data_IF_661747797763
#
_entry.id   IF_661747797763
#
_cell.length_a   1.000
_cell.length_b   1.000
_cell.length_c   1.000
_cell.angle_alpha   90.00
_cell.angle_beta   90.00
_cell.angle_gamma   90.00
#
_symmetry.space_group_name_H-M   'P 1'
#
loop_
_entity.id
_entity.type
_entity.pdbx_description
1 polymer ?
#
# COMPACT_ATOMS: atom_id res chain seq x y z
N UNK A 1 20.46 -14.08 40.91
CA UNK A 1 21.01 -14.03 40.03
C UNK A 1 20.22 -13.16 39.09
N UNK A 2 20.63 -11.72 38.91
CA UNK A 2 19.71 -10.71 37.75
C UNK A 2 20.02 -11.54 36.82
N UNK A 3 18.98 -12.08 35.64
CA UNK A 3 18.54 -11.67 34.23
C UNK A 3 18.69 -10.41 33.19
N UNK A 4 19.87 -9.71 33.07
CA UNK A 4 19.85 -8.79 32.23
C UNK A 4 18.80 -9.33 31.00
N UNK A 5 18.03 -8.55 30.63
CA UNK A 5 17.10 -8.67 29.10
C UNK A 5 17.58 -7.82 28.53
N UNK A 6 18.06 -8.37 27.57
CA UNK A 6 18.74 -7.82 25.80
C UNK A 6 18.00 -6.40 24.98
N UNK A 7 17.81 -6.01 25.38
CA UNK A 7 17.01 -5.11 24.33
C UNK A 7 17.10 -5.63 22.57
N UNK A 8 15.88 -5.67 22.43
CA UNK A 8 15.85 -6.20 20.74
C UNK A 8 16.56 -4.68 20.06
N UNK A 9 17.48 -4.69 19.78
CA UNK A 9 17.87 -3.73 19.08
C UNK A 9 17.45 -3.96 17.38
N UNK A 10 16.11 -3.26 17.24
CA UNK A 10 15.74 -3.19 15.74
C UNK A 10 16.84 -1.91 15.17
N UNK A 11 16.84 -1.61 14.31
CA UNK A 11 18.03 -1.43 13.39
C UNK A 11 18.54 0.34 13.43
N UNK A 12 16.97 0.94 14.59
CA UNK A 12 16.94 1.62 14.98
C UNK A 12 16.39 2.26 16.58
N UNK A 13 17.53 1.59 17.52
CA UNK A 13 17.04 1.61 18.43
C UNK A 13 16.50 3.05 19.32
N UNK A 14 16.62 3.02 21.10
CA UNK A 14 16.23 4.40 21.44
C UNK A 14 16.05 5.61 20.94
N UNK A 15 17.20 5.99 19.86
CA UNK A 15 17.38 7.36 19.35
C UNK A 15 16.20 7.55 18.42
N UNK A 16 15.38 6.45 17.69
CA UNK A 16 13.67 6.88 17.24
C UNK A 16 13.12 7.90 17.78
N UNK A 17 12.69 7.52 19.39
CA UNK A 17 11.69 8.04 20.28
C UNK A 17 12.15 9.24 20.32
N UNK A 18 13.54 10.36 19.90
CA UNK A 18 13.51 11.84 20.05
C UNK A 18 13.33 12.27 19.22
N UNK A 19 12.86 12.03 17.55
CA UNK A 19 13.26 12.06 16.61
C UNK A 19 11.90 12.73 15.78
N UNK A 20 11.95 13.85 15.25
CA UNK A 20 10.63 14.43 14.54
C UNK A 20 10.04 13.52 13.01
N UNK A 21 9.12 12.90 12.84
CA UNK A 21 8.73 12.42 10.96
C UNK A 21 9.48 13.40 10.28
N UNK A 22 9.74 14.64 10.22
CA UNK A 22 10.48 14.99 9.14
C UNK A 22 11.86 14.74 9.12
N UNK A 23 12.27 14.41 10.47
CA UNK A 23 13.83 14.09 10.74
C UNK A 23 13.96 12.58 10.11
N UNK A 24 13.17 12.00 10.08
CA UNK A 24 13.57 10.49 9.92
C UNK A 24 13.57 10.41 8.07
N UNK A 25 12.13 11.30 7.83
CA UNK A 25 11.79 11.45 6.53
C UNK A 25 13.47 11.94 6.03
N UNK A 26 13.74 12.97 6.05
CA UNK A 26 15.40 13.55 5.32
C UNK A 26 16.00 12.48 5.78
N UNK A 27 16.37 11.81 6.90
CA UNK A 27 17.62 11.22 6.90
C UNK A 27 17.56 9.62 6.05
N UNK A 28 15.98 9.47 5.50
CA UNK A 28 15.79 8.09 4.69
C UNK A 28 16.03 8.04 2.82
N UNK A 29 15.20 9.78 2.94
CA UNK A 29 15.30 9.88 1.51
C UNK A 29 16.16 10.93 1.44
N UNK A 30 16.92 11.63 2.02
CA UNK A 30 18.60 13.17 2.09
C UNK A 30 19.43 12.26 1.41
N UNK A 31 19.67 10.40 2.19
CA UNK A 31 20.73 9.64 1.52
C UNK A 31 20.59 9.63 0.27
N UNK A 32 19.52 9.38 -0.85
CA UNK A 32 19.39 9.85 -2.03
C UNK A 32 20.86 10.76 -2.81
N UNK A 33 21.20 10.16 -3.75
CA UNK A 33 22.23 11.37 -4.26
C UNK A 33 21.55 12.37 -5.21
N UNK A 34 21.08 13.15 -4.40
CA UNK A 34 20.64 14.34 -5.27
C UNK A 34 21.19 15.65 -5.10
N UNK A 35 22.45 15.67 -5.17
CA UNK A 35 22.83 16.70 -4.79
C UNK A 35 22.98 17.15 -6.56
N UNK A 36 22.70 18.26 -7.01
CA UNK A 36 22.53 19.39 -8.02
C UNK A 36 22.63 18.83 -9.50
N UNK A 37 21.43 18.96 -10.22
CA UNK A 37 20.83 18.90 -11.18
C UNK A 37 20.05 20.49 -11.13
N UNK A 38 20.91 21.76 -11.02
CA UNK A 38 20.30 22.72 -11.71
C UNK A 38 19.97 22.28 -13.40
N UNK A 39 19.11 23.14 -13.92
CA UNK A 39 18.48 22.53 -15.45
C UNK A 39 19.44 22.26 -16.42
N UNK A 40 20.22 21.21 -16.55
CA UNK A 40 21.03 20.76 -17.89
C UNK A 40 20.28 20.51 -18.81
N UNK A 41 20.97 20.47 -20.07
CA UNK A 41 20.55 20.14 -20.94
C UNK A 41 19.92 18.51 -21.09
N UNK A 42 20.78 17.68 -20.33
CA UNK A 42 19.88 16.23 -19.64
C UNK A 42 18.62 16.08 -19.74
N UNK A 43 18.05 16.63 -18.81
CA UNK A 43 16.84 16.65 -18.74
C UNK A 43 15.80 16.64 -19.95
N UNK A 44 16.10 17.88 -20.64
CA UNK A 44 15.84 18.23 -22.11
C UNK A 44 15.90 16.92 -23.29
N UNK A 45 16.96 16.73 -23.02
CA UNK A 45 17.01 15.22 -23.93
C UNK A 45 16.69 13.31 -23.71
N UNK A 46 16.93 13.75 -22.14
CA UNK A 46 15.31 12.84 -21.97
C UNK A 46 14.12 13.05 -22.12
N UNK A 47 13.53 13.98 -22.24
CA UNK A 47 12.36 14.78 -22.51
C UNK A 47 11.86 14.09 -23.61
N UNK A 48 12.66 14.55 -24.74
CA UNK A 48 12.96 14.13 -26.56
C UNK A 48 12.94 12.38 -27.08
N UNK A 49 13.49 12.22 -25.82
CA UNK A 49 14.14 10.53 -25.77
C UNK A 49 13.02 9.55 -25.55
N UNK A 50 11.90 10.37 -24.37
CA UNK A 50 10.75 10.08 -24.02
C UNK A 50 9.55 10.16 -24.91
N UNK A 51 9.76 11.07 -25.52
CA UNK A 51 9.19 11.64 -27.13
C UNK A 51 9.47 10.24 -27.64
N UNK A 52 10.50 10.46 -28.44
CA UNK A 52 10.99 9.67 -29.85
C UNK A 52 10.53 7.89 -29.20
N UNK A 53 10.48 7.32 -27.62
CA UNK A 53 10.10 6.23 -27.48
C UNK A 53 8.24 5.81 -27.53
N UNK A 54 8.08 6.96 -27.08
CA UNK A 54 6.09 7.42 -27.11
C UNK A 54 6.02 7.10 -28.21
N UNK A 55 6.49 7.69 -29.76
CA UNK A 55 6.41 7.56 -31.11
C UNK A 55 6.76 6.20 -31.55
N UNK A 56 7.54 5.57 -31.27
CA UNK A 56 7.74 4.20 -31.14
C UNK A 56 7.05 2.63 -30.63
N UNK A 57 6.19 3.39 -29.30
CA UNK A 57 5.44 2.73 -29.03
C UNK A 57 4.19 2.54 -30.15
N UNK A 58 3.89 3.35 -30.61
CA UNK A 58 2.53 3.32 -31.49
C UNK A 58 2.99 2.76 -33.32
N UNK A 59 3.94 2.16 -33.23
CA UNK A 59 4.33 0.85 -34.30
C UNK A 59 3.91 -0.45 -33.72
N UNK A 60 2.96 -0.93 -33.99
CA UNK A 60 2.21 -2.27 -33.36
C UNK A 60 3.89 -3.53 -33.27
N UNK A 61 3.94 -3.97 -32.07
CA UNK A 61 4.78 -4.59 -32.25
C UNK A 61 4.84 -6.25 -33.00
N UNK A 62 5.54 -6.79 -33.37
CA UNK A 62 5.58 -7.54 -33.94
C UNK A 62 5.40 -8.78 -32.93
N UNK A 63 4.04 -9.20 -33.27
CA UNK A 63 3.93 -11.37 -32.53
C UNK A 63 5.09 -12.36 -32.35
N UNK A 64 5.10 -12.27 -31.10
CA UNK A 64 6.07 -13.69 -31.22
C UNK A 64 6.07 -14.89 -29.97
N UNK A 65 5.37 -14.06 -28.87
CA UNK A 65 5.73 -15.03 -27.49
C UNK A 65 4.23 -14.74 -27.05
N UNK A 66 3.21 -14.47 -27.01
CA UNK A 66 2.00 -14.95 -26.14
C UNK A 66 0.38 -15.29 -27.60
N UNK A 67 0.97 -15.72 -28.75
CA UNK A 67 0.20 -16.08 -29.88
C UNK A 67 -1.66 -16.22 -29.37
N UNK A 68 -1.59 -17.14 -28.17
CA UNK A 68 -3.33 -17.91 -27.88
C UNK A 68 -4.20 -17.10 -27.04
N UNK A 69 -3.10 -16.78 -25.68
CA UNK A 69 -3.96 -15.92 -25.16
C UNK A 69 -4.62 -14.92 -25.71
N UNK A 70 -3.77 -13.94 -26.74
CA UNK A 70 -3.70 -12.39 -26.70
C UNK A 70 -4.66 -11.98 -28.17
N UNK A 71 -4.59 -13.16 -28.82
CA UNK A 71 -5.66 -13.32 -29.85
C UNK A 71 -7.03 -13.92 -29.31
N UNK A 72 -7.44 -14.52 -28.72
CA UNK A 72 -8.43 -14.75 -27.84
C UNK A 72 -9.19 -13.94 -27.73
N UNK A 73 -8.21 -13.05 -26.58
CA UNK A 73 -8.88 -12.22 -25.85
C UNK A 73 -8.95 -10.76 -26.85
N UNK A 74 -8.38 -10.56 -27.72
CA UNK A 74 -9.06 -10.00 -28.79
C UNK A 74 -10.39 -9.80 -29.68
N UNK A 75 -10.14 -11.21 -29.71
CA UNK A 75 -11.37 -12.04 -30.58
C UNK A 75 -12.46 -11.60 -29.44
N UNK A 76 -12.62 -11.81 -28.04
CA UNK A 76 -13.58 -11.60 -27.22
C UNK A 76 -14.21 -9.55 -27.31
N UNK A 77 -13.40 -9.24 -26.97
CA UNK A 77 -13.37 -8.01 -27.32
C UNK A 77 -14.50 -7.32 -28.65
N UNK A 78 -13.71 -7.93 -29.70
CA UNK A 78 -14.27 -7.78 -30.99
C UNK A 78 -16.01 -8.05 -31.01
N UNK A 79 -16.85 -9.12 -29.83
CA UNK A 79 -18.07 -9.50 -29.83
C UNK A 79 -18.93 -8.55 -28.98
N UNK A 80 -18.34 -7.81 -28.49
CA UNK A 80 -19.14 -6.74 -27.54
C UNK A 80 -19.80 -7.75 -26.35
N UNK A 81 -19.22 -8.60 -26.10
CA UNK A 81 -19.84 -8.93 -24.56
C UNK A 81 -18.79 -8.16 -23.13
N UNK A 82 -19.64 -7.75 -21.99
CA UNK A 82 -19.58 -6.12 -21.88
C UNK A 82 -18.47 -7.17 -20.74
N UNK A 83 -18.29 -8.21 -20.28
CA UNK A 83 -17.18 -8.58 -18.99
C UNK A 83 -16.27 -9.94 -19.87
N UNK A 84 -15.25 -9.77 -19.94
CA UNK A 84 -13.92 -10.29 -19.97
C UNK A 84 -14.09 -11.31 -18.42
N UNK A 85 -14.26 -12.31 -18.48
CA UNK A 85 -14.53 -13.42 -17.46
C UNK A 85 -12.81 -13.72 -17.67
N UNK A 86 -11.79 -12.94 -16.71
CA UNK A 86 -10.37 -13.80 -17.13
C UNK A 86 -10.46 -14.56 -15.78
N UNK A 87 -9.80 -15.54 -15.78
CA UNK A 87 -9.34 -16.06 -14.51
C UNK A 87 -8.87 -15.42 -13.10
N UNK A 88 -8.27 -13.75 -13.07
CA UNK A 88 -8.47 -13.11 -12.18
C UNK A 88 -10.44 -12.85 -11.94
N UNK A 89 -11.26 -12.41 -12.87
CA UNK A 89 -12.43 -12.04 -12.42
C UNK A 89 -13.10 -13.45 -11.93
N UNK A 90 -12.92 -14.92 -12.83
CA UNK A 90 -13.38 -15.62 -11.83
C UNK A 90 -12.83 -15.64 -10.22
N UNK A 91 -11.20 -15.22 -10.00
CA UNK A 91 -10.78 -15.55 -8.78
C UNK A 91 -11.48 -14.46 -7.49
N UNK A 92 -11.81 -13.50 -8.11
CA UNK A 92 -13.03 -12.05 -7.72
C UNK A 92 -13.77 -12.92 -7.59
N UNK A 93 -14.82 -13.52 -8.47
CA UNK A 93 -15.95 -13.80 -7.80
C UNK A 93 -16.29 -14.78 -7.45
N UNK A 94 -15.40 -15.54 -7.40
CA UNK A 94 -15.94 -17.43 -6.97
C UNK A 94 -15.00 -17.21 -5.45
N UNK A 95 -14.16 -16.48 -5.30
CA UNK A 95 -12.71 -16.03 -4.28
C UNK A 95 -11.97 -16.88 -4.48
N UNK A 96 -10.28 -16.86 -4.12
CA UNK A 96 -9.56 -17.43 -4.32
C UNK A 96 -9.72 -18.74 -2.88
N UNK A 97 -9.41 -19.25 -3.26
CA UNK A 97 -10.07 -20.67 -1.90
C UNK A 97 -8.81 -20.52 -1.05
N UNK A 98 -8.92 -20.05 -0.26
CA UNK A 98 -7.68 -19.89 1.12
C UNK A 98 -6.79 -21.33 1.02
N UNK A 99 -7.37 -22.58 0.24
CA UNK A 99 -6.74 -23.54 0.42
C UNK A 99 -5.54 -24.04 -0.54
N UNK A 100 -6.03 -23.02 -2.06
CA UNK A 100 -4.91 -23.30 -2.87
C UNK A 100 -4.03 -22.33 -2.77
N UNK A 101 -3.23 -21.93 -2.06
CA UNK A 101 -1.91 -21.06 -1.78
C UNK A 101 -1.36 -21.41 -0.71
N UNK A 102 -0.02 -21.54 -0.13
CA UNK A 102 0.70 -21.43 1.11
C UNK A 102 0.40 -19.40 1.61
N UNK A 103 0.27 -19.89 2.65
CA UNK A 103 -0.22 -18.48 3.52
C UNK A 103 1.21 -17.86 4.07
N UNK A 104 2.06 -16.79 3.73
CA UNK A 104 3.05 -16.42 4.37
C UNK A 104 2.95 -16.09 6.11
N UNK A 105 3.63 -16.54 6.69
CA UNK A 105 3.85 -16.35 8.18
C UNK A 105 4.71 -14.79 8.00
N UNK A 106 3.71 -14.59 9.29
CA UNK A 106 4.46 -13.02 9.67
C UNK A 106 5.24 -13.30 11.35
N UNK A 107 6.20 -12.72 11.27
CA UNK A 107 6.72 -12.38 12.53
C UNK A 107 5.77 -11.93 14.21
N UNK A 108 5.67 -12.29 14.87
CA UNK A 108 4.92 -11.81 16.31
C UNK A 108 5.55 -10.43 16.00
N UNK A 109 4.54 -9.31 15.63
CA UNK A 109 4.59 -8.29 15.67
C UNK A 109 3.81 -7.89 16.28
N UNK A 110 3.41 -6.67 17.20
CA UNK A 110 1.87 -6.06 17.85
C UNK A 110 2.25 -4.55 17.31
N UNK A 111 1.02 -3.90 16.60
CA UNK A 111 1.45 -2.61 15.87
C UNK A 111 -0.05 -1.34 17.12
N UNK A 112 0.72 -0.02 16.50
CA UNK A 112 -0.26 0.54 16.97
C UNK A 112 -1.41 1.39 16.14
N UNK A 113 -2.47 0.71 16.69
CA UNK A 113 -3.37 1.90 15.14
C UNK A 113 -3.70 3.06 16.39
N UNK A 114 -4.18 4.63 15.59
CA UNK A 114 -5.37 5.22 16.31
C UNK A 114 -6.10 5.24 15.51
N UNK A 115 -7.48 4.81 16.90
CA UNK A 115 -8.71 4.80 16.74
C UNK A 115 -9.48 6.07 16.34
N UNK A 116 -10.66 6.76 15.64
CA UNK A 116 -11.57 7.50 16.01
C UNK A 116 -12.49 6.69 17.16
N UNK A 117 -12.68 7.45 18.25
CA UNK A 117 -13.46 7.33 19.52
C UNK A 117 -15.17 7.39 19.72
N UNK A 118 -14.92 8.76 19.69
CA UNK A 118 -16.03 9.87 19.15
C UNK A 118 -15.59 10.74 17.90
N UNK A 119 -17.19 10.84 17.10
CA UNK A 119 -16.78 11.75 15.95
C UNK A 119 -18.00 12.58 16.12
N UNK A 120 -18.48 13.60 15.51
CA UNK A 120 -19.37 14.79 15.73
C UNK A 120 -19.91 14.27 13.88
N UNK A 121 -21.13 15.20 14.37
CA UNK A 121 -21.91 15.10 12.34
C UNK A 121 -21.44 15.85 11.65
N UNK A 122 -20.41 17.17 12.28
CA UNK A 122 -19.08 17.80 10.83
C UNK A 122 -18.06 17.11 10.59
N UNK A 123 -17.79 15.75 11.10
CA UNK A 123 -16.97 14.96 10.34
C UNK A 123 -15.57 15.39 11.10
N UNK A 124 -15.58 15.86 12.59
CA UNK A 124 -14.54 16.36 13.12
C UNK A 124 -14.29 15.48 14.35
N UNK A 125 -13.26 14.55 14.77
CA UNK A 125 -12.88 13.62 15.77
C UNK A 125 -13.03 14.46 16.75
N UNK A 126 -14.26 13.91 17.87
CA UNK A 126 -13.74 14.75 18.88
C UNK A 126 -13.18 13.97 20.06
N UNK A 127 -12.73 12.62 19.91
CA UNK A 127 -11.90 11.62 20.82
C UNK A 127 -10.97 10.71 19.30
N UNK A 128 -9.85 10.53 19.90
CA UNK A 128 -8.95 9.64 19.12
C UNK A 128 -8.38 9.17 20.39
N UNK A 129 -7.89 7.36 20.44
CA UNK A 129 -7.35 6.91 21.19
C UNK A 129 -6.08 5.90 20.17
N UNK A 130 -4.89 6.13 21.00
CA UNK A 130 -3.96 4.88 20.59
C UNK A 130 -4.54 3.46 20.99
N UNK A 131 -4.36 2.38 20.22
CA UNK A 131 -4.75 1.44 20.44
C UNK A 131 -3.68 -0.24 20.09
N UNK A 132 -3.06 -1.04 20.97
CA UNK A 132 -2.69 -1.88 20.64
C UNK A 132 -3.04 -2.61 19.40
N UNK A 133 -2.56 -2.77 18.21
CA UNK A 133 -3.16 -3.87 17.40
C UNK A 133 -2.52 -4.89 17.60
N UNK A 134 -3.10 -6.25 17.03
CA UNK A 134 -2.41 -7.43 17.08
C UNK A 134 -2.46 -8.05 15.64
N UNK A 135 -1.14 -7.39 14.89
CA UNK A 135 -1.06 -7.97 13.31
C UNK A 135 -1.27 -9.24 13.78
N UNK A 136 -2.12 -9.66 12.04
CA UNK A 136 -2.26 -11.39 11.85
C UNK A 136 -0.82 -12.41 12.01
N UNK A 137 -1.07 -13.57 12.60
CA UNK A 137 -0.06 -14.13 12.13
C UNK A 137 0.48 -14.61 10.02
N UNK A 138 -0.71 -14.80 9.76
CA UNK A 138 -0.52 -15.20 8.00
C UNK A 138 -0.91 -14.02 7.09
N UNK A 139 -0.22 -13.20 6.18
CA UNK A 139 -1.06 -13.00 5.14
C UNK A 139 -1.78 -13.77 4.01
N UNK A 140 -2.74 -13.19 3.97
CA UNK A 140 -3.44 -13.92 2.75
C UNK A 140 -3.27 -13.32 0.97
N UNK A 141 -3.95 -13.95 0.00
CA UNK A 141 -3.60 -13.82 -1.35
C UNK A 141 -3.51 -12.59 -1.39
N UNK A 142 -2.89 -11.62 -2.20
CA UNK A 142 -2.94 -10.15 -2.35
C UNK A 142 -2.40 -9.06 -1.43
N UNK A 143 -2.49 -9.60 0.20
CA UNK A 143 -2.00 -8.85 0.96
C UNK A 143 -0.73 -8.34 1.16
N UNK A 144 -0.31 -6.97 1.54
CA UNK A 144 1.35 -7.29 2.09
C UNK A 144 1.14 -6.39 3.43
N UNK A 145 2.57 -6.47 3.80
CA UNK A 145 2.68 -5.70 5.44
C UNK A 145 3.92 -5.47 5.28
N UNK A 146 2.82 -3.76 5.44
CA UNK A 146 3.33 -2.43 5.83
C UNK A 146 3.92 -1.69 6.48
N UNK A 147 5.05 -1.58 7.06
CA UNK A 147 5.63 -0.63 7.62
C UNK A 147 5.30 0.97 7.70
N UNK A 148 4.37 1.57 7.96
CA UNK A 148 3.99 3.22 8.24
C UNK A 148 4.91 3.86 8.42
N UNK A 149 5.43 4.70 8.24
CA UNK A 149 6.30 6.03 8.15
C UNK A 149 5.82 7.19 8.39
N UNK A 150 4.66 7.49 8.06
CA UNK A 150 3.55 8.33 8.05
C UNK A 150 2.28 8.57 7.25
N UNK A 151 1.38 8.95 8.49
CA UNK A 151 0.16 8.78 7.64
C UNK A 151 -0.28 10.50 7.47
N UNK A 152 -1.15 11.23 6.71
CA UNK A 152 -1.62 12.71 5.70
C UNK A 152 -2.64 12.36 7.18
N UNK A 153 -3.22 13.07 7.57
CA UNK A 153 -4.30 14.02 7.54
C UNK A 153 -4.82 14.68 6.77
N UNK A 154 -6.34 13.64 5.93
CA UNK A 154 -6.98 14.54 4.30
C UNK A 154 -8.48 14.53 4.67
N UNK A 155 -8.58 15.32 4.09
CA UNK A 155 -10.37 15.99 4.51
C UNK A 155 -11.24 14.72 3.42
N UNK A 156 -10.37 13.31 3.04
CA UNK A 156 -11.01 12.44 3.71
C UNK A 156 -11.65 11.78 4.77
N UNK A 157 -10.51 11.27 5.58
CA UNK A 157 -10.66 11.42 6.89
C UNK A 157 -11.71 12.35 7.64
N UNK A 158 -11.82 13.23 7.29
CA UNK A 158 -13.30 14.14 8.25
C UNK A 158 -14.31 13.33 7.27
N UNK A 159 -14.57 13.17 5.98
CA UNK A 159 -15.50 12.38 5.59
C UNK A 159 -15.80 11.11 5.94
N UNK A 160 -14.87 10.41 6.69
CA UNK A 160 -15.14 9.10 7.10
C UNK A 160 -15.37 9.45 8.35
N UNK A 161 -14.87 10.32 9.41
CA UNK A 161 -15.24 10.77 10.61
C UNK A 161 -16.61 11.17 10.71
N UNK A 162 -17.09 11.83 10.03
CA UNK A 162 -18.53 12.47 9.71
C UNK A 162 -19.56 11.06 8.75
N UNK A 163 -19.00 10.27 8.53
CA UNK A 163 -19.32 8.66 8.00
C UNK A 163 -19.81 7.71 9.09
N UNK A 164 -18.56 8.09 9.69
CA UNK A 164 -19.21 7.08 11.50
C UNK A 164 -20.08 8.00 12.19
N UNK A 165 -20.08 9.21 12.45
CA UNK A 165 -20.84 9.84 13.35
C UNK A 165 -22.66 10.18 12.89
N UNK A 166 -22.79 9.65 11.68
CA UNK A 166 -23.74 9.71 11.03
C UNK A 166 -24.95 8.38 10.55
N UNK A 167 -23.72 7.45 10.59
CA UNK A 167 -24.39 5.89 10.21
C UNK A 167 -24.56 4.91 10.97
N UNK A 168 -24.26 5.67 12.37
CA UNK A 168 -24.26 5.20 13.32
C UNK A 168 -24.82 2.97 13.21
N UNK A 169 -24.39 2.14 13.60
CA UNK A 169 -24.27 0.76 13.70
C UNK A 169 -23.89 -0.12 12.29
N UNK A 170 -23.88 0.49 11.15
CA UNK A 170 -24.13 -0.14 9.86
C UNK A 170 -22.55 -0.20 9.12
N UNK A 171 -21.42 -0.48 10.07
CA UNK A 171 -19.91 -0.40 9.19
C UNK A 171 -19.48 0.67 9.41
N UNK A 172 -17.66 0.49 9.79
CA UNK A 172 -17.31 0.09 11.19
C UNK A 172 -18.03 0.89 12.62
N UNK A 173 -18.24 0.19 13.32
CA UNK A 173 -18.43 1.08 14.92
C UNK A 173 -17.70 1.54 15.61
N UNK A 174 -17.60 2.71 15.71
CA UNK A 174 -16.62 3.44 16.65
C UNK A 174 -16.54 2.14 18.40
N UNK A 175 -14.89 2.25 18.79
CA UNK A 175 -14.03 2.84 17.82
C UNK A 175 -13.61 2.08 17.07
N UNK A 176 -12.79 3.14 15.92
CA UNK A 176 -12.67 2.04 14.25
C UNK A 176 -11.63 2.77 14.30
N UNK A 177 -10.52 2.11 13.44
CA UNK A 177 -9.42 2.65 12.92
C UNK A 177 -8.98 3.81 11.72
N UNK A 178 -8.11 4.92 12.08
CA UNK A 178 -8.28 6.36 11.69
C UNK A 178 -7.04 6.06 10.22
N UNK A 179 -7.55 7.13 9.65
CA UNK A 179 -5.84 6.97 8.52
C UNK A 179 -6.19 5.65 7.23
N UNK A 180 -6.79 6.79 5.83
CA UNK A 180 -6.78 6.29 4.92
C UNK A 180 -5.62 6.24 3.70
N UNK A 181 -4.81 7.00 4.33
CA UNK A 181 -3.18 7.03 3.13
C UNK A 181 -2.15 6.96 4.18
N UNK A 182 -1.27 7.58 3.48
CA UNK A 182 0.31 7.73 3.84
C UNK A 182 1.30 6.96 2.62
N UNK A 183 2.28 7.10 3.26
CA UNK A 183 3.73 6.68 2.95
C UNK A 183 4.51 5.14 3.72
N UNK A 184 5.15 4.28 3.86
CA UNK A 184 5.45 3.15 4.26
C UNK A 184 5.96 2.49 3.64
N UNK A 185 6.95 1.40 3.98
CA UNK A 185 7.87 0.34 3.83
C UNK A 185 7.03 -0.90 3.44
N UNK A 186 6.98 -1.64 2.08
CA UNK A 186 6.74 -3.41 2.24
C UNK A 186 7.81 -3.92 3.09
N UNK A 187 7.20 -4.78 3.85
CA UNK A 187 8.41 -5.43 5.00
C UNK A 187 8.26 -6.94 5.13
N UNK A 188 6.86 -7.56 3.61
CA UNK A 188 6.38 -8.71 3.70
C UNK A 188 5.15 -8.98 3.02
N UNK A 189 5.80 -9.32 1.83
CA UNK A 189 4.30 -9.84 0.96
C UNK A 189 3.90 -11.11 0.34
N UNK A 190 2.65 -10.84 0.27
CA UNK A 190 1.46 -12.39 0.33
C UNK A 190 2.04 -13.01 -0.76
N UNK A 191 1.31 -14.31 -0.76
CA UNK A 191 0.97 -14.80 -2.13
C UNK A 191 0.10 -14.06 -3.14
N UNK A 192 0.76 -14.32 -4.36
CA UNK A 192 0.14 -13.61 -5.54
C UNK A 192 0.41 -12.75 -6.03
N UNK A 193 1.55 -11.86 -5.38
CA UNK A 193 2.00 -10.35 -5.41
C UNK A 193 3.28 -10.57 -6.53
N UNK A 194 3.75 -10.38 -7.32
CA UNK A 194 4.94 -9.96 -8.18
C UNK A 194 5.19 -8.84 -8.49
N UNK A 195 4.67 -7.19 -8.39
CA UNK A 195 5.00 -6.49 -8.82
C UNK A 195 5.79 -5.71 -7.44
N UNK A 196 5.26 -6.08 -6.12
CA UNK A 196 6.03 -5.25 -5.15
C UNK A 196 6.81 -6.43 -4.65
N UNK A 197 8.68 -5.60 -3.77
CA UNK A 197 9.58 -6.27 -3.40
C UNK A 197 9.35 -5.26 -2.00
N UNK A 198 9.85 -6.43 -0.84
CA UNK A 198 10.80 -6.41 0.20
C UNK A 198 12.02 -5.47 0.29
#
# INVERSE_FOLDING_TARGET
IASRKRPISDGYGAAALGRTAEGLFSDTFGKGNFEGVGESGELQALRRENEELQRQMLIIKPESENKYATSFESWLRNRGQPTLITSETLMEQIGVCEASYEKVRLPSKSSFVIDYVDCNPEGLPKAVAGRQYQVPEELKWGEVLVHWLACPVTPLDRQLARFYALHGTDMPRLPAPAGCEGVGMVVKVGPGIETLKV
#
